data_IF_948903794525
#
_entry.id   IF_948903794525
#
_cell.length_a   1.000
_cell.length_b   1.000
_cell.length_c   1.000
_cell.angle_alpha   90.00
_cell.angle_beta   90.00
_cell.angle_gamma   90.00
#
_symmetry.space_group_name_H-M   'P 1'
#
loop_
_entity.id
_entity.type
_entity.pdbx_description
1 polymer ?
#
# COMPACT_ATOMS: atom_id res chain seq x y z
N UNK A 1 -6.06 2.77 17.04
CA UNK A 1 -6.07 2.26 18.37
C UNK A 1 -6.94 3.39 19.05
N UNK A 2 -7.61 2.45 19.85
CA UNK A 2 -8.12 3.41 20.82
C UNK A 2 -7.83 3.30 22.16
N UNK A 3 -7.70 4.36 23.22
CA UNK A 3 -7.01 4.27 24.55
C UNK A 3 -8.38 4.88 25.39
N UNK A 4 -8.56 4.20 26.29
CA UNK A 4 -10.34 4.69 27.46
C UNK A 4 -9.76 5.75 27.85
N UNK A 5 -8.83 6.37 28.27
CA UNK A 5 -8.02 7.49 29.17
C UNK A 5 -6.74 8.30 28.63
N UNK A 6 -6.72 9.46 29.03
CA UNK A 6 -5.46 10.11 29.07
C UNK A 6 -4.05 9.96 29.68
N UNK A 7 -4.03 8.87 31.14
CA UNK A 7 -3.20 8.89 31.57
C UNK A 7 -2.25 7.71 31.18
N UNK A 8 -2.51 6.91 29.64
CA UNK A 8 -1.54 6.07 28.74
C UNK A 8 -1.63 6.48 27.56
N UNK A 9 -0.48 6.99 26.84
CA UNK A 9 0.18 7.26 25.44
C UNK A 9 0.34 5.95 24.73
N UNK A 10 -0.09 5.81 23.42
CA UNK A 10 0.52 5.21 22.63
C UNK A 10 0.91 5.89 21.60
N UNK A 11 1.88 4.74 20.29
CA UNK A 11 2.50 5.10 19.85
C UNK A 11 2.59 4.15 18.83
N UNK A 12 2.36 4.36 17.26
CA UNK A 12 2.72 2.91 16.10
C UNK A 12 4.41 3.10 15.60
N UNK A 13 5.37 2.69 15.94
CA UNK A 13 6.48 2.76 16.00
C UNK A 13 6.72 2.10 14.14
N UNK A 14 6.22 0.64 14.41
CA UNK A 14 6.00 0.00 13.07
C UNK A 14 5.09 -0.35 12.79
N UNK A 15 4.44 -0.78 11.31
CA UNK A 15 2.83 -1.28 10.86
C UNK A 15 1.96 -2.30 11.54
N UNK A 16 2.88 -2.94 12.72
CA UNK A 16 2.15 -4.09 13.15
C UNK A 16 2.76 -4.10 14.89
N UNK A 17 2.96 -3.15 15.13
CA UNK A 17 3.64 -2.40 16.36
C UNK A 17 2.66 -1.83 17.19
N UNK A 18 2.58 -1.83 18.42
CA UNK A 18 1.85 -0.31 19.60
C UNK A 18 2.80 -0.43 20.26
N UNK A 19 3.15 0.50 20.36
CA UNK A 19 4.01 0.80 22.19
C UNK A 19 2.98 2.00 23.37
N UNK A 20 2.74 1.33 24.12
CA UNK A 20 1.57 1.50 25.26
C UNK A 20 3.02 2.14 26.53
N UNK A 21 2.75 3.37 27.12
CA UNK A 21 3.46 3.52 28.25
C UNK A 21 2.21 4.50 28.71
N UNK A 22 2.52 4.74 30.46
CA UNK A 22 2.49 5.45 30.96
C UNK A 22 2.57 7.20 30.53
N UNK A 23 1.58 7.82 31.02
CA UNK A 23 1.82 9.29 31.03
C UNK A 23 2.97 9.60 32.31
N UNK A 24 3.41 10.99 31.79
CA UNK A 24 4.64 11.59 33.01
C UNK A 24 3.61 12.07 34.12
N UNK A 25 3.93 11.89 35.35
CA UNK A 25 3.00 12.69 36.41
C UNK A 25 1.74 12.27 36.41
N UNK A 26 1.16 11.04 36.26
CA UNK A 26 -0.31 10.37 36.23
C UNK A 26 0.61 9.51 37.61
N UNK A 27 -0.70 9.74 38.57
CA UNK A 27 -0.58 9.07 39.91
C UNK A 27 -1.66 7.76 39.87
N UNK A 28 -0.64 6.93 40.42
CA UNK A 28 -1.32 5.46 40.17
C UNK A 28 -1.32 4.64 41.70
N UNK A 29 -2.77 4.95 41.76
CA UNK A 29 -2.85 4.15 43.35
C UNK A 29 -2.39 3.15 43.66
N UNK A 30 -2.92 1.99 43.35
CA UNK A 30 -2.32 0.65 43.65
C UNK A 30 -2.26 0.12 42.71
N UNK A 31 -2.09 -1.39 43.30
CA UNK A 31 -1.51 -2.63 42.55
C UNK A 31 -2.92 -3.11 42.27
N UNK A 32 -3.55 -3.61 40.92
CA UNK A 32 -4.59 -3.67 40.48
C UNK A 32 -5.53 -3.07 39.98
N UNK A 33 -5.25 -1.72 39.71
CA UNK A 33 -6.01 -0.48 39.18
C UNK A 33 -6.11 -0.61 37.64
N UNK A 34 -7.14 -0.72 37.18
CA UNK A 34 -7.59 -0.62 35.76
C UNK A 34 -7.11 0.72 35.11
N UNK A 35 -5.80 0.94 34.14
CA UNK A 35 -5.01 2.57 33.42
C UNK A 35 -5.98 2.64 32.71
N UNK A 36 -6.32 1.83 31.64
CA UNK A 36 -7.09 2.25 30.49
C UNK A 36 -7.77 0.83 29.80
N UNK A 37 -8.36 0.69 28.94
CA UNK A 37 -9.00 -0.20 28.25
C UNK A 37 -8.24 0.45 26.80
N UNK A 38 -7.37 -0.56 26.27
CA UNK A 38 -7.18 -0.15 24.80
C UNK A 38 -7.84 -1.06 23.88
N UNK A 39 -8.79 -0.70 22.60
CA UNK A 39 -9.18 -1.18 21.39
C UNK A 39 -8.25 -1.27 20.32
N UNK A 40 -7.88 -2.14 19.99
CA UNK A 40 -7.55 -2.48 18.51
C UNK A 40 -8.35 -2.67 17.52
N UNK A 41 -7.78 -2.07 16.61
CA UNK A 41 -9.03 -2.22 15.52
C UNK A 41 -7.65 -2.43 14.19
N UNK A 42 -8.09 -3.38 13.64
CA UNK A 42 -7.61 -3.81 12.02
C UNK A 42 -8.67 -3.40 11.34
N UNK A 43 -8.10 -4.51 10.10
CA UNK A 43 -8.96 -4.45 8.88
C UNK A 43 -10.10 -5.09 8.73
N UNK A 44 -9.75 -6.33 10.04
CA UNK A 44 -10.89 -7.32 9.84
C UNK A 44 -10.89 -8.14 11.32
N UNK A 45 -10.38 -7.26 12.44
CA UNK A 45 -10.18 -8.06 13.50
C UNK A 45 -10.59 -6.63 14.89
N UNK A 46 -10.87 -6.53 15.54
CA UNK A 46 -11.07 -6.17 16.93
C UNK A 46 -10.43 -6.80 18.17
N UNK A 47 -9.66 -6.53 19.07
CA UNK A 47 -9.31 -6.75 20.26
C UNK A 47 -9.04 -5.85 21.37
N UNK A 48 -9.31 -6.22 22.80
CA UNK A 48 -9.39 -5.24 23.76
C UNK A 48 -8.39 -5.92 24.68
N UNK A 49 -7.70 -5.23 25.35
CA UNK A 49 -6.80 -5.21 26.63
C UNK A 49 -7.41 -4.12 27.95
N UNK A 50 -7.43 -5.19 29.14
CA UNK A 50 -7.13 -3.61 30.54
C UNK A 50 -5.78 -3.87 30.52
N UNK A 51 -5.22 -2.65 30.72
CA UNK A 51 -3.62 -2.24 31.43
C UNK A 51 -4.56 -2.42 32.54
N UNK A 52 -3.59 -2.75 33.39
CA UNK A 52 -3.84 -3.10 34.44
C UNK A 52 -2.24 -2.56 35.51
N UNK A 53 -2.14 -1.80 36.17
CA UNK A 53 -0.86 -1.49 37.02
C UNK A 53 -0.58 -2.44 37.55
N UNK A 54 0.99 -2.58 37.94
CA UNK A 54 1.84 -3.54 39.06
C UNK A 54 2.61 -3.16 39.51
N UNK A 55 3.08 -2.76 40.68
CA UNK A 55 4.46 -2.44 41.22
C UNK A 55 5.32 -3.49 41.17
N UNK A 56 5.17 -4.54 40.99
CA UNK A 56 6.13 -5.65 40.41
C UNK A 56 6.65 -5.94 39.12
N UNK A 57 7.68 -5.62 38.66
CA UNK A 57 8.22 -5.51 38.11
C UNK A 57 8.80 -6.84 37.56
N UNK A 58 8.66 -7.79 37.67
CA UNK A 58 8.26 -9.56 37.62
C UNK A 58 7.07 -9.41 37.30
N UNK A 59 6.20 -9.10 37.49
CA UNK A 59 4.73 -9.00 36.73
C UNK A 59 3.82 -8.51 35.67
N UNK A 60 5.16 -7.86 35.02
CA UNK A 60 4.52 -6.39 34.31
C UNK A 60 4.55 -7.62 33.05
N UNK A 61 4.07 -7.43 31.54
CA UNK A 61 4.08 -7.78 30.46
C UNK A 61 4.63 -6.44 29.82
N UNK A 62 6.05 -6.92 29.24
CA UNK A 62 6.75 -5.75 28.42
C UNK A 62 6.46 -5.94 27.00
N UNK A 63 5.94 -7.47 26.38
CA UNK A 63 5.79 -7.64 24.96
C UNK A 63 4.34 -8.71 25.15
N UNK A 64 3.54 -8.21 24.20
CA UNK A 64 2.21 -9.06 23.81
C UNK A 64 2.11 -9.13 22.53
N UNK A 65 1.56 -10.41 22.27
CA UNK A 65 1.10 -10.53 21.00
C UNK A 65 0.36 -10.97 20.42
N UNK A 66 -0.84 -10.55 19.96
CA UNK A 66 -2.43 -10.61 19.82
C UNK A 66 -2.77 -12.42 19.27
N UNK A 67 -2.86 -12.84 19.88
CA UNK A 67 -3.51 -14.44 19.26
C UNK A 67 -4.77 -14.57 18.40
N UNK A 68 -5.03 -15.84 18.17
CA UNK A 68 -6.29 -15.87 16.76
C UNK A 68 -7.42 -15.99 17.94
N UNK A 69 -7.27 -16.60 19.42
CA UNK A 69 -8.72 -16.37 20.05
C UNK A 69 -8.73 -15.25 20.88
N UNK A 70 -7.99 -14.43 21.09
CA UNK A 70 -7.95 -13.14 21.13
C UNK A 70 -8.47 -12.01 19.96
N UNK A 71 -8.63 -12.44 19.19
CA UNK A 71 -9.34 -11.66 17.90
C UNK A 71 -10.96 -11.83 17.82
N UNK A 72 -11.66 -10.88 18.10
CA UNK A 72 -13.21 -10.73 17.56
C UNK A 72 -13.31 -10.47 16.29
N UNK A 73 -13.65 -10.99 15.35
CA UNK A 73 -13.79 -10.73 13.84
C UNK A 73 -14.96 -9.81 13.96
N UNK A 74 -14.64 -8.45 13.05
CA UNK A 74 -15.01 -7.12 13.27
C UNK A 74 -14.94 -6.39 11.25
N UNK A 75 -15.82 -6.19 10.94
CA UNK A 75 -15.57 -5.49 9.95
C UNK A 75 -15.84 -3.90 10.01
N UNK A 76 -14.37 -3.61 9.51
CA UNK A 76 -14.43 -1.62 9.55
C UNK A 76 -14.97 -1.27 8.45
N UNK A 77 -16.18 -0.43 8.65
CA UNK A 77 -16.38 0.07 7.78
C UNK A 77 -15.33 1.49 6.86
N UNK A 78 -14.37 1.58 7.90
CA UNK A 78 -13.47 2.23 7.35
C UNK A 78 -12.49 1.97 5.83
N UNK A 79 -12.73 0.71 5.97
CA UNK A 79 -11.96 -0.69 5.07
C UNK A 79 -12.34 -1.07 3.79
N UNK A 80 -12.79 -0.17 2.58
CA UNK A 80 -13.72 -0.77 1.33
C UNK A 80 -13.07 -2.02 0.98
N UNK A 81 -11.76 -2.34 0.93
CA UNK A 81 -11.24 -3.31 0.75
C UNK A 81 -9.71 -3.66 1.40
N UNK A 82 -9.95 -5.16 1.90
CA UNK A 82 -8.36 -5.27 3.04
C UNK A 82 -7.36 -5.57 2.30
N UNK A 83 -6.24 -5.79 2.65
CA UNK A 83 -5.11 -5.78 2.37
C UNK A 83 -4.55 -7.30 2.10
N UNK A 84 -5.40 -8.48 2.49
CA UNK A 84 -5.94 -9.34 1.96
C UNK A 84 -5.94 -9.81 0.38
N UNK A 85 -7.38 -9.45 0.67
CA UNK A 85 -8.25 -9.19 -0.92
C UNK A 85 -7.31 -8.52 -1.95
N UNK A 86 -6.63 -7.51 -1.55
CA UNK A 86 -5.88 -6.68 -2.89
C UNK A 86 -4.82 -7.66 -2.88
N UNK A 87 -4.29 -8.94 -2.71
CA UNK A 87 -3.30 -9.71 -2.52
C UNK A 87 -3.56 -10.50 -3.27
N UNK A 88 -4.82 -10.97 -3.44
CA UNK A 88 -5.60 -12.07 -3.56
C UNK A 88 -5.71 -12.22 -5.06
N UNK A 89 -6.44 -10.22 -5.50
CA UNK A 89 -7.05 -10.36 -6.68
C UNK A 89 -5.96 -9.74 -7.20
N UNK A 90 -5.18 -9.30 -6.43
CA UNK A 90 -3.48 -9.06 -7.61
C UNK A 90 -2.88 -10.45 -8.24
N UNK A 91 -2.76 -11.54 -7.62
CA UNK A 91 -2.20 -12.57 -7.51
C UNK A 91 -3.12 -13.11 -9.12
N UNK A 92 -4.40 -13.02 -8.88
CA UNK A 92 -5.29 -13.26 -9.72
C UNK A 92 -4.91 -13.15 -11.51
N UNK A 93 -4.71 -11.40 -11.08
CA UNK A 93 -4.00 -10.38 -12.40
C UNK A 93 -3.20 -10.83 -12.59
N UNK A 94 -1.95 -10.85 -11.81
CA UNK A 94 -0.28 -11.66 -12.03
C UNK A 94 -0.95 -12.73 -13.06
N UNK A 95 -1.60 -14.04 -12.71
CA UNK A 95 -2.01 -15.09 -13.55
C UNK A 95 -2.79 -15.16 -15.02
N UNK A 96 -3.16 -13.54 -15.26
CA UNK A 96 -4.29 -13.44 -16.46
C UNK A 96 -3.27 -13.43 -17.65
N UNK A 97 -3.68 -13.12 -18.62
CA UNK A 97 -2.59 -12.96 -19.83
C UNK A 97 -3.20 -11.23 -19.95
N UNK A 98 -1.16 -10.75 -20.60
CA UNK A 98 -1.89 -9.43 -20.73
C UNK A 98 -2.50 -8.96 -22.32
N UNK A 99 -3.47 -8.03 -21.85
CA UNK A 99 -4.55 -7.77 -22.76
C UNK A 99 -4.04 -6.20 -23.54
N UNK A 100 -3.03 -5.21 -22.68
CA UNK A 100 -2.86 -4.47 -23.34
C UNK A 100 -1.13 -4.99 -24.40
N UNK A 101 -1.23 -4.18 -25.26
CA UNK A 101 0.03 -5.21 -25.88
C UNK A 101 0.93 -3.76 -26.69
N UNK A 102 0.19 -2.25 -26.61
CA UNK A 102 0.99 -1.34 -26.97
C UNK A 102 0.96 -0.16 -26.38
N UNK A 103 0.74 -0.06 -24.89
CA UNK A 103 0.81 0.58 -24.13
C UNK A 103 2.83 0.41 -23.47
N UNK A 104 3.40 1.04 -24.08
CA UNK A 104 4.60 0.79 -23.61
C UNK A 104 6.17 2.11 -23.66
N UNK A 105 6.76 1.68 -23.28
CA UNK A 105 7.98 2.92 -23.66
C UNK A 105 9.26 2.09 -23.08
N UNK A 106 10.20 3.07 -24.13
CA UNK A 106 11.95 2.08 -23.66
C UNK A 106 12.96 3.28 -23.49
N UNK A 107 13.32 3.18 -22.91
CA UNK A 107 14.47 3.72 -22.12
C UNK A 107 15.44 3.21 -21.84
N UNK A 108 17.11 3.63 -21.35
CA UNK A 108 18.19 2.83 -21.32
C UNK A 108 17.99 1.09 -21.47
N UNK A 109 17.63 1.20 -22.88
CA UNK A 109 17.74 -0.37 -23.14
C UNK A 109 16.68 -1.38 -22.15
N UNK A 110 16.15 -0.33 -21.20
CA UNK A 110 14.77 -1.37 -21.00
C UNK A 110 13.28 -1.00 -21.29
N UNK A 111 12.36 -2.06 -21.38
CA UNK A 111 11.02 -1.47 -21.90
C UNK A 111 10.16 -2.01 -20.79
N UNK A 112 9.50 -0.86 -20.67
CA UNK A 112 8.27 -0.83 -19.53
C UNK A 112 6.94 -1.29 -20.03
N UNK A 113 6.01 -2.18 -19.90
CA UNK A 113 4.74 -2.14 -20.10
C UNK A 113 3.83 -2.07 -19.51
N UNK A 114 2.56 -1.80 -19.75
CA UNK A 114 0.94 -2.23 -19.52
C UNK A 114 0.73 -3.42 -19.57
N UNK A 115 0.11 -4.59 -18.89
CA UNK A 115 -0.11 -5.68 -19.13
C UNK A 115 -1.49 -5.66 -18.98
N UNK A 116 -2.07 -5.33 -17.76
CA UNK A 116 -3.71 -4.85 -17.60
C UNK A 116 -3.87 -3.60 -16.62
N UNK A 117 -5.23 -3.89 -16.83
CA UNK A 117 -6.07 -3.07 -15.84
C UNK A 117 -7.44 -3.34 -15.34
N UNK A 118 -7.76 -3.32 -14.11
CA UNK A 118 -8.84 -4.06 -13.34
C UNK A 118 -9.61 -2.75 -12.37
N UNK A 119 -10.52 -3.07 -12.84
CA UNK A 119 -11.68 -2.19 -11.69
C UNK A 119 -11.94 -3.20 -10.89
N UNK A 120 -12.02 -3.24 -9.83
CA UNK A 120 -12.36 -3.81 -8.10
C UNK A 120 -12.83 -2.87 -7.22
N UNK A 121 -14.34 -2.93 -6.80
CA UNK A 121 -14.88 -2.23 -5.64
C UNK A 121 -14.52 -1.32 -5.85
N UNK A 122 -13.55 -0.40 -5.39
CA UNK A 122 -13.39 1.72 -5.00
C UNK A 122 -11.80 1.56 -5.51
N UNK A 123 -11.49 0.51 -6.09
CA UNK A 123 -9.39 0.60 -6.87
C UNK A 123 -9.42 0.04 -8.36
N UNK A 124 -8.44 0.38 -9.16
CA UNK A 124 -7.64 0.00 -9.94
C UNK A 124 -6.51 -0.62 -9.32
N UNK A 125 -6.37 -1.96 -10.17
CA UNK A 125 -4.96 -2.73 -10.16
C UNK A 125 -3.98 -2.54 -11.24
N UNK A 126 -2.99 -2.25 -11.63
CA UNK A 126 -2.28 -1.78 -12.17
C UNK A 126 -0.96 -2.70 -12.08
N UNK A 127 -1.31 -3.86 -13.75
CA UNK A 127 0.06 -4.90 -13.74
C UNK A 127 0.68 -4.52 -14.77
N UNK A 128 2.02 -4.07 -14.79
CA UNK A 128 2.80 -3.91 -15.66
C UNK A 128 4.47 -4.77 -15.29
N UNK A 129 4.94 -4.76 -15.99
CA UNK A 129 5.93 -5.28 -16.56
C UNK A 129 7.27 -4.45 -16.94
N UNK A 130 8.36 -4.50 -16.70
CA UNK A 130 9.71 -4.17 -17.19
C UNK A 130 10.99 -4.98 -17.56
N UNK A 131 11.07 -5.14 -18.87
CA UNK A 131 11.99 -5.70 -19.24
C UNK A 131 13.71 -4.95 -19.28
N UNK A 132 14.59 -5.57 -18.63
CA UNK A 132 15.95 -4.68 -18.58
C UNK A 132 17.03 -5.41 -19.42
N UNK A 133 17.44 -5.18 -20.60
CA UNK A 133 18.80 -5.97 -21.55
C UNK A 133 19.64 -5.51 -21.55
N UNK A 134 20.05 -4.54 -20.54
CA UNK A 134 21.47 -4.49 -19.92
C UNK A 134 22.21 -5.58 -18.90
N UNK A 135 23.64 -6.32 -18.82
CA UNK A 135 24.01 -6.93 -17.80
C UNK A 135 24.14 -6.03 -16.30
N UNK A 136 23.70 -4.50 -16.48
CA UNK A 136 23.73 -3.41 -14.94
C UNK A 136 22.57 -4.18 -14.47
N UNK A 137 22.50 -4.78 -13.24
CA UNK A 137 21.44 -4.63 -12.18
C UNK A 137 20.33 -3.49 -11.84
N UNK A 138 19.24 -3.70 -11.52
CA UNK A 138 18.54 -2.56 -11.45
C UNK A 138 18.44 -2.24 -9.95
N UNK A 139 18.74 -1.11 -9.07
CA UNK A 139 18.43 -1.16 -7.54
C UNK A 139 17.28 -0.26 -8.01
N UNK A 140 16.15 -0.90 -7.26
CA UNK A 140 14.76 -0.05 -6.84
C UNK A 140 14.92 1.21 -6.15
N UNK A 141 14.81 2.59 -6.67
CA UNK A 141 14.52 3.54 -5.54
C UNK A 141 13.31 4.03 -4.96
N UNK A 142 13.00 4.12 -6.05
CA UNK A 142 11.71 4.77 -5.92
C UNK A 142 10.57 3.89 -7.15
N UNK A 143 9.37 3.29 -6.54
CA UNK A 143 7.95 3.52 -7.91
C UNK A 143 7.05 4.21 -7.17
N UNK A 144 7.04 5.23 -7.78
CA UNK A 144 5.92 6.27 -8.31
C UNK A 144 4.85 6.27 -9.32
N UNK A 145 3.86 6.34 -8.98
CA UNK A 145 1.99 6.39 -9.18
C UNK A 145 1.75 7.96 -9.43
N UNK A 146 2.15 8.67 -10.56
CA UNK A 146 2.00 9.76 -10.57
C UNK A 146 0.82 10.46 -11.89
N UNK A 147 0.10 11.30 -11.16
CA UNK A 147 -1.11 12.23 -12.42
C UNK A 147 -0.84 13.11 -12.99
N UNK A 148 -0.26 13.80 -13.82
CA UNK A 148 0.31 14.86 -14.33
C UNK A 148 -0.46 15.16 -15.50
N UNK A 149 -0.08 16.34 -15.53
CA UNK A 149 -0.82 17.31 -16.98
C UNK A 149 -0.30 16.95 -18.05
N UNK A 150 -1.08 16.50 -19.67
CA UNK A 150 0.31 16.11 -20.63
C UNK A 150 0.72 17.88 -20.74
N UNK A 151 1.89 17.99 -21.22
CA UNK A 151 2.38 18.81 -21.86
C UNK A 151 1.69 19.34 -23.16
N UNK A 152 1.61 20.49 -22.57
CA UNK A 152 1.26 21.31 -24.29
C UNK A 152 2.19 22.46 -24.49
N UNK A 153 2.97 22.68 -25.43
CA UNK A 153 3.92 23.46 -26.03
C UNK A 153 3.56 25.00 -25.08
N UNK A 154 2.37 25.34 -24.29
CA UNK A 154 2.23 26.74 -24.04
C UNK A 154 2.15 27.09 -22.52
N UNK A 155 2.40 25.50 -21.93
CA UNK A 155 2.02 25.37 -20.35
C UNK A 155 3.77 25.76 -19.68
N UNK A 156 3.92 26.78 -18.86
CA UNK A 156 4.66 26.96 -17.96
C UNK A 156 5.13 26.25 -17.18
N UNK A 157 3.91 25.82 -16.45
CA UNK A 157 3.85 25.03 -14.80
C UNK A 157 3.04 23.22 -15.18
N UNK A 158 3.81 22.65 -14.67
CA UNK A 158 3.18 20.99 -14.85
C UNK A 158 2.66 20.78 -13.93
N UNK A 159 1.70 20.57 -13.31
CA UNK A 159 0.82 19.91 -12.02
C UNK A 159 1.25 18.26 -12.09
N UNK A 160 1.69 18.20 -11.17
CA UNK A 160 1.59 17.11 -10.76
C UNK A 160 1.20 16.49 -9.07
N UNK A 161 0.21 15.34 -9.23
CA UNK A 161 0.13 14.48 -8.34
C UNK A 161 0.22 13.24 -7.97
N UNK A 162 0.72 12.90 -6.66
CA UNK A 162 1.56 11.83 -6.44
C UNK A 162 0.73 10.86 -5.97
N UNK A 163 0.41 9.85 -6.25
CA UNK A 163 -0.70 8.64 -5.59
C UNK A 163 0.27 7.94 -4.85
N UNK A 164 -0.10 7.42 -3.82
CA UNK A 164 0.22 6.62 -3.10
C UNK A 164 -0.57 5.20 -3.06
N UNK A 165 0.32 3.73 -3.66
CA UNK A 165 -0.54 2.79 -3.84
C UNK A 165 -0.76 2.16 -2.42
N UNK A 166 -2.18 2.06 -2.72
CA UNK A 166 -2.50 1.09 -1.21
C UNK A 166 -2.00 -0.04 -1.12
N UNK A 167 -1.74 -0.46 -2.30
CA UNK A 167 -0.87 -2.45 -2.16
C UNK A 167 0.01 -2.39 -3.36
N UNK A 168 0.70 -3.21 -3.22
CA UNK A 168 1.69 -3.90 -4.19
C UNK A 168 2.34 -5.10 -3.62
N UNK A 169 2.19 -6.15 -4.70
CA UNK A 169 2.32 -7.55 -5.26
C UNK A 169 3.57 -7.70 -4.86
N UNK A 170 4.10 -7.13 -5.51
CA UNK A 170 5.99 -7.79 -5.36
C UNK A 170 7.04 -5.87 -4.27
N UNK A 171 7.30 -6.33 -3.74
CA UNK A 171 8.22 -5.40 -3.30
C UNK A 171 9.62 -5.89 -2.87
N UNK A 172 9.86 -6.17 -4.33
CA UNK A 172 11.62 -6.81 -4.74
C UNK A 172 12.46 -5.19 -4.54
N UNK A 173 13.12 -5.58 -4.11
CA UNK A 173 14.78 -3.96 -3.82
C UNK A 173 15.15 -3.94 -5.44
N UNK A 174 15.57 -4.94 -6.24
CA UNK A 174 16.48 -5.32 -7.48
C UNK A 174 16.21 -6.26 -8.20
N UNK A 175 16.47 -5.98 -9.61
CA UNK A 175 16.24 -7.11 -10.98
C UNK A 175 17.34 -6.58 -12.16
N UNK A 176 17.70 -7.85 -12.41
CA UNK A 176 18.74 -8.13 -13.15
C UNK A 176 18.13 -8.16 -14.63
N UNK A 177 16.99 -9.39 -15.25
CA UNK A 177 16.57 -9.09 -16.43
C UNK A 177 15.28 -8.71 -16.19
N UNK A 178 14.41 -8.44 -15.52
CA UNK A 178 13.17 -8.74 -15.49
C UNK A 178 12.13 -8.27 -14.09
N UNK A 179 11.46 -7.48 -14.17
CA UNK A 179 10.68 -6.97 -12.64
C UNK A 179 8.95 -6.93 -13.17
N UNK A 180 8.07 -7.64 -12.46
CA UNK A 180 6.27 -7.26 -12.53
C UNK A 180 6.13 -7.09 -11.19
N UNK A 181 4.88 -5.81 -11.05
CA UNK A 181 4.03 -6.04 -10.10
C UNK A 181 3.02 -5.59 -10.70
N UNK A 182 1.89 -5.53 -9.52
CA UNK A 182 0.56 -5.40 -9.60
C UNK A 182 0.20 -4.17 -8.44
N UNK A 183 -0.19 -2.93 -8.57
CA UNK A 183 -0.28 -1.85 -7.75
C UNK A 183 -1.66 -1.62 -7.61
N UNK A 184 -2.07 -1.66 -6.57
CA UNK A 184 -3.42 -1.38 -5.84
C UNK A 184 -3.63 0.63 -5.65
N UNK A 185 -4.29 1.03 -6.36
CA UNK A 185 -4.60 2.81 -6.49
C UNK A 185 -6.21 3.16 -6.17
N UNK A 186 -6.38 4.07 -5.50
CA UNK A 186 -7.65 4.16 -5.44
C UNK A 186 -8.36 4.93 -7.00
N UNK A 187 -9.48 4.26 -6.74
CA UNK A 187 -10.39 5.07 -8.13
C UNK A 187 -10.37 6.38 -8.14
N UNK A 188 -10.25 6.99 -9.44
CA UNK A 188 -9.83 8.42 -9.97
C UNK A 188 -10.80 8.63 -11.44
N UNK A 189 -11.65 9.62 -10.98
CA UNK A 189 -11.61 10.19 -13.16
C UNK A 189 -10.73 11.63 -13.22
N UNK A 190 -9.97 11.25 -13.72
CA UNK A 190 -9.75 12.41 -14.71
C UNK A 190 -9.79 13.12 -15.86
N UNK A 191 -9.57 14.55 -16.07
CA UNK A 191 -9.80 14.99 -17.51
C UNK A 191 -8.77 14.28 -18.94
N UNK A 192 -9.12 14.54 -20.08
CA UNK A 192 -8.43 14.06 -20.96
C UNK A 192 -6.68 15.03 -21.37
N UNK A 193 -6.67 16.00 -20.17
CA UNK A 193 -5.70 16.41 -20.78
C UNK A 193 -4.34 16.13 -19.75
N UNK A 194 -5.32 15.51 -18.56
CA UNK A 194 -4.20 14.52 -17.25
C UNK A 194 -3.66 13.35 -18.23
N UNK A 195 -2.29 12.63 -17.41
CA UNK A 195 -1.82 11.46 -18.52
C UNK A 195 -1.31 10.70 -16.46
N UNK A 196 -1.80 9.17 -16.45
CA UNK A 196 -1.11 8.45 -15.33
C UNK A 196 -0.31 7.96 -15.80
N UNK A 197 0.95 8.12 -14.73
CA UNK A 197 2.36 7.92 -14.87
C UNK A 197 2.89 7.05 -14.03
N UNK A 198 3.36 5.94 -14.15
CA UNK A 198 3.74 4.73 -13.68
C UNK A 198 5.41 4.91 -14.00
N UNK A 199 6.23 5.19 -12.71
CA UNK A 199 7.94 5.36 -12.59
C UNK A 199 8.44 4.93 -11.75
N UNK A 200 9.65 4.38 -12.28
CA UNK A 200 10.52 3.48 -11.80
C UNK A 200 11.79 4.26 -12.24
N UNK A 201 12.43 4.63 -10.34
CA UNK A 201 13.94 4.98 -10.76
C UNK A 201 14.84 4.23 -9.86
N UNK A 202 15.83 4.22 -10.39
CA UNK A 202 17.33 4.03 -9.07
C UNK A 202 18.11 4.53 -8.59
N UNK A 203 18.42 3.48 -7.85
CA UNK A 203 19.06 3.91 -6.59
C UNK A 203 20.74 4.41 -6.73
N UNK A 204 21.03 5.31 -7.57
CA UNK A 204 22.53 5.79 -8.07
C UNK A 204 22.57 7.71 -8.23
N UNK A 205 23.46 7.99 -8.06
CA UNK A 205 23.77 9.39 -8.53
C UNK A 205 23.59 9.55 -10.22
N UNK A 206 22.46 10.08 -10.43
CA UNK A 206 22.11 9.98 -11.97
C UNK A 206 21.61 8.83 -12.48
N UNK A 207 20.95 8.26 -11.30
CA UNK A 207 20.27 6.82 -11.78
C UNK A 207 19.58 6.67 -12.98
N UNK A 208 19.29 5.87 -13.41
CA UNK A 208 18.29 5.32 -14.78
C UNK A 208 16.90 5.58 -14.38
N UNK A 209 15.95 6.47 -15.17
CA UNK A 209 14.74 6.14 -14.75
C UNK A 209 14.07 5.74 -15.99
N UNK A 210 12.77 4.88 -16.01
CA UNK A 210 11.68 4.80 -16.78
C UNK A 210 10.42 4.96 -16.27
N UNK A 211 9.56 5.54 -17.37
CA UNK A 211 7.91 6.17 -16.67
C UNK A 211 7.35 5.75 -18.05
N UNK A 212 6.21 5.02 -17.69
CA UNK A 212 4.96 4.36 -18.39
C UNK A 212 3.76 5.62 -18.32
N UNK A 213 3.95 5.80 -19.43
CA UNK A 213 2.27 6.60 -19.58
C UNK A 213 1.30 5.74 -19.58
N UNK A 214 0.01 6.06 -19.16
CA UNK A 214 -0.92 5.81 -19.34
C UNK A 214 -2.29 6.95 -19.60
N UNK A 215 -3.18 6.53 -20.93
CA UNK A 215 -4.05 7.35 -21.17
C UNK A 215 -5.30 7.01 -20.65
N UNK A 216 -6.38 8.00 -20.01
CA UNK A 216 -7.39 8.08 -19.47
C UNK A 216 -8.53 6.92 -20.25
N UNK A 217 -8.14 6.74 -21.93
CA UNK A 217 -9.28 5.99 -22.16
C UNK A 217 -8.73 4.48 -21.82
N UNK A 218 -7.51 4.56 -21.88
CA UNK A 218 -6.79 2.68 -21.23
C UNK A 218 -7.43 2.39 -20.01
N UNK A 219 -7.49 3.35 -19.13
CA UNK A 219 -7.91 3.31 -17.52
C UNK A 219 -9.70 3.35 -17.43
N UNK A 220 -10.44 3.90 -18.78
CA UNK A 220 -11.61 3.66 -19.05
C UNK A 220 -12.15 2.21 -19.97
N UNK A 221 -11.11 1.82 -20.92
CA UNK A 221 -10.94 0.20 -20.96
C UNK A 221 -10.77 -0.69 -20.27
N UNK A 222 -10.87 -0.88 -18.58
CA UNK A 222 -10.08 -1.74 -17.42
C UNK A 222 -10.87 -2.92 -17.56
N UNK A 223 -10.44 -3.93 -17.28
CA UNK A 223 -11.58 -5.06 -17.33
C UNK A 223 -12.29 -4.90 -15.37
N UNK A 224 -12.87 -5.40 -15.78
CA UNK A 224 -13.61 -6.23 -14.44
C UNK A 224 -13.75 -8.08 -13.45
N UNK A 225 -13.33 -8.15 -12.76
CA UNK A 225 -14.05 -9.45 -12.10
C UNK A 225 -15.44 -9.70 -11.93
N UNK A 226 -15.86 -10.69 -12.83
CA UNK A 226 -17.28 -11.45 -12.74
C UNK A 226 -16.84 -12.37 -11.19
N UNK A 227 -17.94 -11.50 -10.32
CA UNK A 227 -17.79 -12.81 -8.37
C UNK A 227 -17.73 -13.82 -9.10
N UNK A 228 -18.76 -14.77 -9.86
CA UNK A 228 -18.44 -15.61 -9.91
C UNK A 228 -16.80 -16.72 -10.47
N UNK A 229 -15.96 -15.72 -10.56
CA UNK A 229 -14.54 -16.32 -11.10
C UNK A 229 -13.71 -16.33 -10.02
N UNK A 230 -13.94 -15.68 -8.74
CA UNK A 230 -13.63 -15.52 -7.53
C UNK A 230 -13.46 -17.06 -6.79
N UNK A 231 -14.76 -17.72 -6.87
CA UNK A 231 -14.55 -18.86 -5.94
C UNK A 231 -14.38 -20.13 -6.51
#
# INVERSE_FOLDING_TARGET
VDISTDKVVGDQPINNTIRLKPKEGVEVNRDGDILAVVTIVTERYRSQYALIYTSHKEEAVTDKAIEIDERVAYNNPAVSMSTEDMARYARKIWSSPARYRNVSTKQHRMTMRLNNIYSVGEYFFLDFSVENRTNIRFDIDQLRVKLNDKKTAKATTVQTIELTPDFMLDNTQSFLYGYRNVLVVKKMTFPNDKILTIELSEQQISGRSISLSVEYEDVLNADSFNKALLY
#
